data_IF_932702413806
#
_entry.id   IF_932702413806
#
_cell.length_a   1.000
_cell.length_b   1.000
_cell.length_c   1.000
_cell.angle_alpha   90.00
_cell.angle_beta   90.00
_cell.angle_gamma   90.00
#
_symmetry.space_group_name_H-M   'P 1'
#
loop_
_entity.id
_entity.type
_entity.pdbx_description
1 polymer ?
#
# COMPACT_ATOMS: atom_id res chain seq x y z
N UNK A 1 6.01 -23.71 4.38
CA UNK A 1 6.43 -22.27 4.97
C UNK A 1 5.39 -21.74 5.95
N UNK A 2 5.84 -21.14 7.06
CA UNK A 2 5.22 -20.43 7.99
C UNK A 2 4.50 -19.39 7.81
N UNK A 3 2.95 -19.76 7.45
CA UNK A 3 2.11 -18.75 7.71
C UNK A 3 2.01 -17.47 8.98
N UNK A 4 1.20 -16.30 8.26
CA UNK A 4 0.61 -15.84 9.70
C UNK A 4 -0.78 -16.20 10.39
N UNK A 5 -1.03 -16.28 11.35
CA UNK A 5 -1.83 -16.80 11.40
C UNK A 5 -3.46 -15.89 12.10
N UNK A 6 -4.75 -15.82 12.18
CA UNK A 6 -5.68 -15.08 11.93
C UNK A 6 -5.10 -13.82 13.20
N UNK A 7 -4.57 -14.23 14.10
CA UNK A 7 -4.01 -13.28 15.20
C UNK A 7 -3.55 -11.81 14.70
N UNK A 8 -2.27 -12.55 14.14
CA UNK A 8 -1.42 -11.78 13.57
C UNK A 8 -1.68 -11.21 12.58
N UNK A 9 -2.82 -11.81 11.85
CA UNK A 9 -3.32 -10.95 10.17
C UNK A 9 -3.67 -9.55 10.97
N UNK A 10 -4.91 -9.66 11.83
CA UNK A 10 -5.54 -8.97 12.36
C UNK A 10 -4.77 -7.99 13.39
N UNK A 11 -3.81 -7.92 13.62
CA UNK A 11 -2.48 -7.31 14.62
C UNK A 11 -1.91 -6.09 13.47
N UNK A 12 -1.48 -6.91 12.14
CA UNK A 12 -1.17 -6.59 10.86
C UNK A 12 -2.09 -5.27 10.31
N UNK A 13 -3.43 -5.89 10.45
CA UNK A 13 -4.39 -4.97 9.57
C UNK A 13 -4.59 -3.30 10.96
N UNK A 14 -4.46 -3.67 12.04
CA UNK A 14 -4.84 -2.80 12.89
C UNK A 14 -3.38 -1.50 13.19
N UNK A 15 -2.18 -1.85 13.45
CA UNK A 15 -1.23 -1.74 13.76
C UNK A 15 0.11 -1.77 12.78
N UNK A 16 -0.75 -1.84 11.51
CA UNK A 16 0.44 -1.87 10.44
C UNK A 16 1.60 -2.37 10.98
N UNK A 17 1.89 -3.29 11.26
CA UNK A 17 3.29 -4.19 10.81
C UNK A 17 3.35 -5.55 12.06
N UNK A 18 4.11 -6.62 11.50
CA UNK A 18 4.39 -7.82 12.35
C UNK A 18 5.51 -8.01 12.56
N UNK A 19 6.45 -8.07 13.34
CA UNK A 19 7.34 -8.57 14.01
C UNK A 19 7.78 -10.45 13.17
N UNK A 20 8.93 -10.71 12.97
CA UNK A 20 9.21 -11.80 12.50
C UNK A 20 10.78 -11.83 12.80
N UNK A 21 10.98 -13.14 13.07
CA UNK A 21 12.71 -13.53 13.49
C UNK A 21 13.27 -14.63 12.10
N UNK A 22 14.18 -14.04 11.40
CA UNK A 22 14.58 -15.09 10.40
C UNK A 22 15.77 -15.50 11.05
N UNK A 23 15.35 -17.19 11.12
CA UNK A 23 16.25 -17.98 11.84
C UNK A 23 17.71 -18.62 11.67
N UNK A 24 18.69 -17.46 11.28
CA UNK A 24 19.81 -17.37 10.64
C UNK A 24 21.01 -17.47 12.39
N UNK A 25 21.82 -17.74 11.29
CA UNK A 25 22.94 -17.74 12.81
C UNK A 25 23.37 -16.54 13.12
N UNK A 26 23.90 -16.00 14.33
CA UNK A 26 24.38 -14.89 14.67
C UNK A 26 25.64 -14.50 13.60
N UNK A 27 26.29 -15.43 13.12
CA UNK A 27 27.56 -15.07 12.00
C UNK A 27 26.73 -14.80 11.09
N UNK A 28 26.36 -15.24 10.45
CA UNK A 28 25.10 -14.81 8.98
C UNK A 28 24.75 -13.06 9.25
N UNK A 29 24.00 -12.54 10.45
CA UNK A 29 23.98 -11.23 10.33
C UNK A 29 25.13 -10.41 10.96
N UNK A 30 26.44 -10.76 11.28
CA UNK A 30 27.07 -10.18 11.52
C UNK A 30 28.48 -10.23 10.18
N UNK A 31 28.01 -10.94 9.32
CA UNK A 31 28.81 -11.22 7.83
C UNK A 31 28.14 -9.78 7.27
N UNK A 32 26.92 -10.14 7.24
CA UNK A 32 25.96 -9.28 6.59
C UNK A 32 26.24 -7.54 6.90
N UNK A 33 26.30 -7.82 8.17
CA UNK A 33 26.57 -6.16 8.91
C UNK A 33 27.96 -5.47 8.61
N UNK A 34 29.11 -6.53 8.16
CA UNK A 34 30.20 -6.12 8.37
C UNK A 34 30.37 -5.69 6.46
N UNK A 35 30.00 -6.64 5.70
CA UNK A 35 29.53 -6.17 4.20
C UNK A 35 28.86 -4.53 4.08
N UNK A 36 28.18 -4.69 5.16
CA UNK A 36 27.34 -2.97 4.95
C UNK A 36 27.88 -1.74 5.29
N UNK A 37 29.01 -2.54 6.55
CA UNK A 37 29.76 -1.14 7.14
C UNK A 37 30.66 -0.68 5.93
N UNK A 38 31.52 -1.88 5.28
CA UNK A 38 32.45 -2.23 4.11
C UNK A 38 32.23 -1.02 3.32
N UNK A 39 30.86 -1.24 2.84
CA UNK A 39 30.63 -0.54 1.37
C UNK A 39 30.00 0.89 1.91
N UNK A 40 29.49 1.62 3.15
CA UNK A 40 29.60 2.47 3.29
C UNK A 40 30.78 3.29 3.63
N UNK A 41 31.60 2.75 4.03
CA UNK A 41 32.70 3.59 4.51
C UNK A 41 33.78 3.74 3.38
N UNK A 42 33.17 2.81 1.63
CA UNK A 42 34.21 2.91 0.71
C UNK A 42 33.13 3.86 -0.83
N UNK A 43 32.26 3.61 0.05
CA UNK A 43 31.47 4.00 -1.59
C UNK A 43 30.03 4.89 -0.96
N UNK A 44 29.59 4.55 0.20
CA UNK A 44 28.54 5.49 0.48
C UNK A 44 27.31 4.51 0.33
N UNK A 45 26.03 4.85 0.44
CA UNK A 45 24.66 4.32 -0.02
C UNK A 45 24.51 3.39 -0.85
N UNK A 46 24.92 2.12 -0.95
CA UNK A 46 24.49 1.33 -2.36
C UNK A 46 23.17 1.66 -3.09
N UNK A 47 22.01 2.32 -2.49
CA UNK A 47 20.81 2.00 -2.84
C UNK A 47 20.33 0.30 -3.26
N UNK A 48 19.81 0.65 -4.54
CA UNK A 48 19.55 -0.22 -4.57
C UNK A 48 20.49 -1.56 -5.42
N UNK A 49 21.90 -1.12 -5.25
CA UNK A 49 22.73 -2.19 -5.87
C UNK A 49 23.03 -2.97 -4.45
N UNK A 50 22.57 -2.64 -3.43
CA UNK A 50 22.48 -3.46 -1.89
C UNK A 50 22.24 -4.92 -2.22
N UNK A 51 21.15 -5.70 -3.12
CA UNK A 51 21.31 -7.21 -3.37
C UNK A 51 22.51 -7.61 -3.85
N UNK A 52 23.14 -7.43 -5.03
CA UNK A 52 24.17 -7.50 -5.38
C UNK A 52 25.17 -7.99 -4.45
N UNK A 53 25.38 -6.68 -4.18
CA UNK A 53 26.47 -6.41 -3.12
C UNK A 53 26.67 -6.63 -1.65
N UNK A 54 25.32 -7.63 -1.06
CA UNK A 54 25.54 -8.64 -0.08
C UNK A 54 24.60 -9.76 -0.54
N UNK A 55 25.06 -10.41 -0.89
CA UNK A 55 24.15 -11.56 -1.89
C UNK A 55 23.40 -12.70 -0.53
N UNK A 56 23.42 -12.55 0.59
CA UNK A 56 23.14 -13.22 1.94
C UNK A 56 21.82 -12.68 2.02
N UNK A 57 21.52 -11.28 1.67
CA UNK A 57 19.91 -10.64 1.86
C UNK A 57 18.94 -11.38 0.31
N UNK A 58 19.34 -12.13 -0.36
CA UNK A 58 18.41 -12.81 -1.34
C UNK A 58 17.99 -14.32 -0.61
N UNK A 59 19.25 -14.99 0.21
CA UNK A 59 18.79 -15.88 1.53
C UNK A 59 17.67 -15.20 2.24
N UNK A 60 17.55 -14.35 3.22
CA UNK A 60 17.13 -14.00 3.88
C UNK A 60 15.73 -13.79 3.73
N UNK A 61 15.63 -13.57 2.12
CA UNK A 61 13.91 -13.11 1.39
C UNK A 61 13.53 -14.31 0.72
N UNK A 62 14.37 -15.35 0.81
CA UNK A 62 13.47 -16.86 0.40
C UNK A 62 13.50 -17.77 1.54
N UNK A 63 13.85 -17.13 2.81
CA UNK A 63 13.55 -17.66 3.92
C UNK A 63 12.12 -18.30 4.60
N UNK A 64 11.90 -19.56 4.88
CA UNK A 64 10.29 -19.62 4.86
C UNK A 64 9.41 -18.69 5.65
N UNK A 65 10.40 -18.21 6.79
CA UNK A 65 9.50 -17.67 7.87
C UNK A 65 9.24 -15.75 7.52
N UNK A 66 10.17 -15.64 6.48
CA UNK A 66 9.89 -14.11 6.02
C UNK A 66 8.82 -14.50 4.64
N UNK A 67 9.14 -15.42 3.78
CA UNK A 67 8.33 -15.48 2.50
C UNK A 67 6.44 -15.56 3.26
N UNK A 68 6.68 -16.79 4.30
CA UNK A 68 5.32 -16.78 4.75
C UNK A 68 4.76 -15.83 4.87
N UNK A 69 5.41 -14.70 5.40
CA UNK A 69 5.07 -13.56 6.29
C UNK A 69 4.17 -12.81 5.30
N UNK A 70 5.33 -12.21 4.00
CA UNK A 70 4.82 -11.70 3.44
C UNK A 70 3.57 -12.10 2.35
N UNK A 71 3.92 -13.69 2.12
CA UNK A 71 2.85 -14.10 1.46
C UNK A 71 1.30 -13.96 2.16
N UNK A 72 1.49 -14.08 3.46
CA UNK A 72 0.23 -13.72 4.23
C UNK A 72 -0.24 -12.24 4.15
N UNK A 73 0.45 -11.56 3.57
CA UNK A 73 -0.01 -9.85 3.90
C UNK A 73 -0.07 -9.50 2.20
N UNK A 74 0.44 -9.87 1.42
CA UNK A 74 0.73 -9.69 0.13
C UNK A 74 0.27 -10.71 -0.98
N UNK A 75 -0.27 -11.69 -0.43
CA UNK A 75 -0.53 -12.67 -1.95
C UNK A 75 0.26 -13.47 -1.82
N UNK A 76 0.25 -14.85 -2.80
CA UNK A 76 0.72 -15.65 -3.30
C UNK A 76 1.61 -14.77 -4.62
N UNK A 77 2.98 -15.16 -5.08
CA UNK A 77 3.16 -14.43 -6.31
C UNK A 77 3.72 -12.87 -6.32
N UNK A 78 3.93 -12.41 -5.01
CA UNK A 78 4.12 -11.19 -4.67
C UNK A 78 5.66 -10.68 -5.04
N UNK A 79 5.39 -8.94 -5.10
CA UNK A 79 7.21 -9.18 -5.96
C UNK A 79 8.07 -8.49 -4.97
N UNK A 80 9.29 -8.16 -5.20
CA UNK A 80 9.72 -7.41 -4.57
C UNK A 80 10.21 -6.71 -5.15
N UNK A 81 9.58 -5.17 -4.72
CA UNK A 81 9.73 -3.81 -5.93
C UNK A 81 11.49 -3.50 -6.02
N UNK A 82 12.41 -2.86 -6.96
CA UNK A 82 13.54 -2.43 -7.40
C UNK A 82 13.69 -1.44 -6.28
N UNK A 83 12.59 -0.82 -5.59
CA UNK A 83 13.07 -0.06 -4.61
C UNK A 83 13.61 -0.72 -3.51
N UNK A 84 15.24 -0.26 -3.03
CA UNK A 84 15.45 -0.28 -1.79
C UNK A 84 16.22 0.41 -0.94
N UNK A 85 16.52 0.86 0.07
CA UNK A 85 17.46 1.55 0.93
C UNK A 85 18.23 1.23 2.21
N UNK A 86 19.06 1.34 2.20
CA UNK A 86 20.16 1.07 3.57
C UNK A 86 20.11 2.67 4.30
N UNK A 87 19.58 2.20 5.20
CA UNK A 87 19.57 3.26 6.21
C UNK A 87 21.18 3.19 7.38
N UNK A 88 22.24 4.04 7.00
CA UNK A 88 22.86 4.14 8.26
C UNK A 88 22.68 5.26 9.24
N UNK A 89 22.64 4.52 10.42
CA UNK A 89 22.07 6.04 11.78
C UNK A 89 23.61 5.46 12.35
N UNK A 90 24.85 6.80 12.13
CA UNK A 90 25.96 6.78 13.00
C UNK A 90 25.58 7.26 14.20
N UNK A 91 26.56 7.09 15.11
CA UNK A 91 26.45 7.97 16.68
C UNK A 91 26.31 9.34 16.50
N UNK A 92 25.42 9.71 17.61
CA UNK A 92 25.15 11.03 17.46
C UNK A 92 23.98 11.34 16.80
N UNK A 93 23.53 11.15 15.39
CA UNK A 93 22.80 11.14 14.62
C UNK A 93 21.19 11.62 15.58
N UNK A 94 20.37 12.74 15.08
CA UNK A 94 19.53 13.17 15.44
C UNK A 94 18.38 12.37 15.44
N UNK A 95 17.59 12.12 15.58
CA UNK A 95 15.58 11.99 15.21
C UNK A 95 15.49 12.89 13.91
N UNK A 96 14.77 11.91 13.20
CA UNK A 96 13.71 12.10 12.29
C UNK A 96 12.60 12.84 13.02
N UNK A 97 12.15 13.64 11.90
CA UNK A 97 10.12 13.53 12.36
C UNK A 97 9.05 12.38 11.18
N UNK A 98 8.27 12.26 12.09
CA UNK A 98 7.36 11.43 11.66
C UNK A 98 7.37 11.53 10.28
N UNK A 99 7.26 10.44 9.23
CA UNK A 99 6.89 10.35 8.14
C UNK A 99 6.21 9.39 7.65
N UNK A 100 5.46 9.64 6.00
CA UNK A 100 5.33 8.53 4.98
C UNK A 100 6.21 8.05 3.94
N UNK A 101 6.54 7.10 3.80
CA UNK A 101 7.57 7.06 2.64
C UNK A 101 7.14 7.57 1.32
N UNK A 102 7.65 7.57 0.72
CA UNK A 102 7.42 7.96 -1.05
C UNK A 102 8.74 7.03 -1.79
N UNK A 103 8.61 6.52 -3.28
CA UNK A 103 9.77 6.47 -3.51
C UNK A 103 9.66 7.29 -4.80
N UNK A 104 11.31 7.69 -5.40
CA UNK A 104 11.55 8.43 -6.35
C UNK A 104 11.12 9.69 -6.27
N UNK A 105 10.34 10.77 -5.71
CA UNK A 105 9.22 11.45 -5.81
C UNK A 105 8.46 11.26 -5.95
N UNK A 106 7.97 10.37 -6.44
CA UNK A 106 6.60 9.67 -6.62
C UNK A 106 5.28 10.45 -5.70
N UNK A 107 4.67 10.92 -6.67
CA UNK A 107 3.35 11.55 -5.11
C UNK A 107 2.46 10.49 -5.45
N UNK A 108 2.68 9.29 -4.55
CA UNK A 108 2.59 8.18 -4.35
C UNK A 108 0.40 8.24 -4.06
N UNK A 109 0.02 7.33 -4.33
CA UNK A 109 -1.46 7.35 -4.54
C UNK A 109 -1.85 5.99 -3.04
N UNK A 110 -1.98 6.97 -1.91
CA UNK A 110 -2.64 6.16 -0.51
C UNK A 110 -2.98 5.07 -0.55
N UNK A 111 -2.96 3.65 -0.19
CA UNK A 111 -3.79 2.95 -0.30
C UNK A 111 -4.14 2.03 1.56
N UNK A 112 -5.34 1.89 1.56
CA UNK A 112 -5.71 1.42 2.82
C UNK A 112 -5.75 -0.35 2.38
N UNK A 113 -6.07 -0.46 1.36
CA UNK A 113 -5.67 -2.08 0.74
C UNK A 113 -4.27 -2.21 0.65
N UNK A 114 -3.59 -3.40 1.46
CA UNK A 114 -2.31 -4.01 1.35
C UNK A 114 -2.15 -3.90 0.05
N UNK A 115 -1.46 -3.38 -0.85
CA UNK A 115 -0.65 -3.10 -1.98
C UNK A 115 0.38 -3.35 -1.69
N UNK A 116 0.97 -2.66 -0.92
CA UNK A 116 2.55 -2.42 -0.89
C UNK A 116 2.80 -2.65 0.33
N UNK A 117 4.09 -3.15 0.91
CA UNK A 117 4.36 -3.27 2.07
C UNK A 117 6.07 -3.08 2.11
N UNK A 118 6.75 -2.86 3.26
CA UNK A 118 8.04 -2.71 3.36
C UNK A 118 8.46 -4.07 4.58
N UNK A 119 10.04 -4.55 4.35
CA UNK A 119 10.27 -4.78 4.83
C UNK A 119 11.74 -4.29 6.00
N UNK A 120 11.81 -4.40 7.25
CA UNK A 120 12.98 -3.92 7.80
C UNK A 120 13.59 -4.57 8.33
N UNK A 121 14.84 -4.53 8.33
CA UNK A 121 15.77 -5.73 8.69
C UNK A 121 16.85 -4.58 9.54
N UNK A 122 16.95 -5.74 10.67
CA UNK A 122 18.19 -5.51 11.34
C UNK A 122 19.33 -6.68 11.27
N UNK A 123 20.78 -6.64 10.82
CA UNK A 123 21.85 -7.70 10.98
C UNK A 123 22.61 -7.05 11.97
N UNK A 124 22.10 -6.27 13.17
CA UNK A 124 22.88 -6.62 14.69
C UNK A 124 21.23 -6.49 15.58
N UNK A 125 21.84 -6.58 16.74
CA UNK A 125 21.13 -6.10 18.02
C UNK A 125 20.29 -4.33 17.75
N UNK A 126 19.48 -4.42 18.16
CA UNK A 126 18.97 -2.91 18.21
C UNK A 126 18.62 -2.52 19.71
N UNK A 127 19.23 -1.97 20.21
CA UNK A 127 18.80 -1.37 21.65
C UNK A 127 18.19 -0.34 21.38
N UNK A 128 17.32 0.32 22.66
CA UNK A 128 16.80 1.89 22.40
C UNK A 128 17.31 2.75 22.14
N UNK A 129 19.09 2.65 22.98
CA UNK A 129 19.85 3.73 22.49
C UNK A 129 20.63 3.74 21.24
N UNK A 130 20.56 3.00 20.38
CA UNK A 130 20.95 2.82 19.24
C UNK A 130 20.14 3.40 18.27
N UNK A 131 19.16 3.99 18.31
CA UNK A 131 18.12 4.69 17.63
C UNK A 131 17.35 3.79 16.74
N UNK A 132 16.87 2.92 16.91
CA UNK A 132 15.76 1.99 16.70
C UNK A 132 14.22 3.11 15.76
N UNK A 133 14.04 2.39 14.42
CA UNK A 133 12.97 2.83 14.17
C UNK A 133 12.08 3.06 15.15
N UNK A 134 10.90 3.80 14.65
CA UNK A 134 9.90 4.09 15.39
C UNK A 134 8.71 4.04 14.57
N UNK A 135 7.70 3.40 14.65
CA UNK A 135 6.41 3.43 14.45
C UNK A 135 5.05 4.22 14.94
N UNK A 136 4.09 4.78 14.33
CA UNK A 136 2.83 4.94 14.96
C UNK A 136 2.11 3.91 14.81
N UNK A 137 1.72 3.04 15.18
CA UNK A 137 0.30 1.88 14.79
C UNK A 137 -0.61 2.63 14.74
N UNK A 138 -1.87 1.96 13.45
CA UNK A 138 -2.82 2.17 13.30
C UNK A 138 -2.69 3.43 12.10
N UNK A 139 -1.57 4.16 12.17
CA UNK A 139 -1.33 5.76 11.73
C UNK A 139 -1.20 4.95 9.73
N UNK A 140 -1.11 3.96 9.51
CA UNK A 140 -1.43 4.13 7.84
C UNK A 140 -2.74 4.43 7.51
N UNK A 141 -3.92 4.24 7.92
CA UNK A 141 -4.83 5.10 7.12
C UNK A 141 -4.89 6.47 7.31
N UNK A 142 -4.11 7.28 8.23
CA UNK A 142 -4.24 8.57 8.05
C UNK A 142 -3.25 9.51 6.96
N UNK A 143 -3.54 10.28 6.53
CA UNK A 143 -3.28 11.33 5.62
C UNK A 143 -2.03 12.81 6.41
N UNK A 144 -2.81 12.83 7.58
CA UNK A 144 -2.32 14.36 8.38
C UNK A 144 -1.14 13.41 9.47
N UNK A 145 -0.10 14.14 9.48
CA UNK A 145 0.96 13.99 10.66
C UNK A 145 0.09 13.94 11.67
N UNK A 146 -0.48 15.16 11.90
CA UNK A 146 -0.82 15.54 13.34
C UNK A 146 -2.14 14.54 13.83
N UNK A 147 -2.68 14.01 12.55
CA UNK A 147 -4.12 12.76 13.59
C UNK A 147 -2.76 11.55 13.59
N UNK A 148 -2.13 11.10 13.03
CA UNK A 148 -0.93 9.94 12.91
C UNK A 148 0.03 10.30 14.46
N UNK A 149 0.35 10.97 14.85
CA UNK A 149 1.32 11.35 16.50
C UNK A 149 0.58 11.54 17.07
N UNK A 150 -1.05 11.71 17.26
CA UNK A 150 -1.35 10.83 17.91
C UNK A 150 -1.38 9.32 18.85
N UNK A 151 -1.02 8.97 17.63
CA UNK A 151 -1.06 7.16 18.39
C UNK A 151 0.46 7.00 19.38
N UNK A 152 0.16 6.01 20.16
CA UNK A 152 0.93 5.84 20.99
C UNK A 152 2.34 5.17 19.86
N UNK A 153 3.73 6.40 20.33
CA UNK A 153 4.85 5.33 19.19
C UNK A 153 5.22 4.04 19.78
N UNK A 154 6.02 3.29 19.35
CA UNK A 154 6.66 1.73 19.48
C UNK A 154 8.26 1.96 18.27
N UNK A 155 8.78 1.68 19.91
CA UNK A 155 10.37 1.74 19.14
C UNK A 155 10.43 0.01 18.56
N UNK A 156 10.74 0.12 17.34
CA UNK A 156 11.32 -1.43 16.61
C UNK A 156 12.35 -1.67 17.29
N UNK A 157 12.68 -1.46 18.56
CA UNK A 157 13.77 -2.78 19.41
C UNK A 157 14.07 -4.20 18.75
N UNK A 158 14.92 -5.40 18.56
CA UNK A 158 14.81 -6.54 18.20
C UNK A 158 16.36 -6.90 18.67
N UNK A 159 16.34 -8.00 18.72
CA UNK A 159 17.86 -9.10 18.14
C UNK A 159 18.21 -8.87 16.61
N UNK A 160 19.37 -9.19 16.37
CA UNK A 160 20.19 -9.40 15.04
C UNK A 160 18.77 -10.40 13.98
N UNK A 161 18.84 -10.12 12.96
CA UNK A 161 17.84 -10.96 12.35
C UNK A 161 16.29 -10.96 12.25
N UNK A 162 15.77 -9.55 13.26
CA UNK A 162 14.68 -8.93 12.85
C UNK A 162 14.28 -8.33 12.08
N UNK A 163 13.30 -8.73 11.44
CA UNK A 163 12.53 -7.95 9.92
C UNK A 163 11.24 -8.44 10.60
N UNK A 164 11.10 -6.28 10.69
CA UNK A 164 9.89 -6.10 10.77
C UNK A 164 9.04 -5.52 9.19
N UNK A 165 8.45 -6.38 9.14
CA UNK A 165 7.06 -6.11 7.62
C UNK A 165 6.10 -5.03 8.13
N UNK A 166 6.09 -3.85 7.34
CA UNK A 166 5.26 -3.10 7.64
C UNK A 166 4.30 -2.51 6.72
N UNK A 167 3.52 -2.18 6.80
CA UNK A 167 2.38 -1.38 5.46
C UNK A 167 3.30 -0.32 5.19
N UNK A 168 3.29 -0.05 3.69
CA UNK A 168 4.07 1.13 2.84
C UNK A 168 3.28 2.19 3.67
N UNK A 169 2.28 2.53 3.84
CA UNK A 169 1.57 4.01 4.73
C UNK A 169 1.94 4.13 5.62
N UNK A 170 2.60 3.11 6.48
CA UNK A 170 2.77 3.01 7.91
C UNK A 170 3.40 4.67 8.45
N UNK A 171 3.45 5.44 9.36
CA UNK A 171 4.27 6.61 9.98
C UNK A 171 5.00 5.85 10.92
N UNK A 172 6.62 6.63 10.35
CA UNK A 172 7.16 5.71 11.11
C UNK A 172 8.72 7.26 10.91
N UNK A 173 9.64 6.98 11.92
CA UNK A 173 10.91 7.87 11.66
C UNK A 173 12.50 6.78 12.43
N UNK A 174 13.58 7.38 11.91
CA UNK A 174 14.33 7.02 13.02
C UNK A 174 14.83 7.69 13.92
N UNK A 175 15.22 6.72 15.19
CA UNK A 175 14.87 8.09 16.30
C UNK A 175 16.76 7.92 16.65
N UNK A 176 16.87 8.65 17.16
CA UNK A 176 18.50 9.29 17.92
C UNK A 176 19.55 8.41 18.13
N UNK A 177 20.80 8.24 17.56
CA UNK A 177 21.18 6.94 18.26
C UNK A 177 22.42 7.60 18.88
N UNK A 178 22.50 7.35 20.35
CA UNK A 178 23.38 7.22 21.31
C UNK A 178 24.35 6.63 21.40
N UNK A 179 24.20 5.85 21.16
CA UNK A 179 25.10 4.60 21.53
C UNK A 179 26.66 5.07 20.74
N UNK A 180 27.54 4.25 21.13
CA UNK A 180 29.08 4.18 20.47
C UNK A 180 29.08 3.44 19.05
N UNK A 181 27.86 3.05 18.45
CA UNK A 181 27.88 2.03 17.25
C UNK A 181 27.12 2.16 15.82
N UNK A 182 27.57 1.92 14.81
CA UNK A 182 26.57 2.57 13.81
C UNK A 182 25.73 1.37 13.71
N UNK A 183 24.14 2.08 13.15
CA UNK A 183 23.30 0.83 13.63
C UNK A 183 22.69 1.02 11.68
N UNK A 184 22.85 -0.14 11.13
CA UNK A 184 22.11 -0.16 9.80
C UNK A 184 20.60 -0.80 9.92
N UNK A 185 19.77 -0.56 9.30
CA UNK A 185 18.37 -0.78 8.70
C UNK A 185 18.28 -0.92 7.40
N UNK A 186 18.46 -2.29 6.79
CA UNK A 186 17.86 -2.57 5.19
C UNK A 186 16.37 -2.10 5.27
N UNK A 187 15.81 -1.62 4.07
CA UNK A 187 14.40 -1.19 3.83
C UNK A 187 14.32 -1.48 2.13
N UNK A 188 13.52 -3.19 2.09
CA UNK A 188 13.35 -3.44 1.02
C UNK A 188 11.68 -3.55 0.67
N UNK A 189 11.00 -2.70 -0.25
CA UNK A 189 10.05 -2.50 -0.47
C UNK A 189 9.03 -3.90 -1.24
N UNK A 190 8.28 -4.15 -1.35
CA UNK A 190 6.82 -5.41 -1.85
C UNK A 190 5.55 -5.11 -2.13
N UNK A 191 5.20 -5.78 -3.54
CA UNK A 191 4.12 -5.34 -4.18
C UNK A 191 3.07 -6.73 -4.20
N UNK A 192 1.70 -6.44 -3.95
CA UNK A 192 1.06 -7.52 -4.11
C UNK A 192 0.56 -7.47 -5.96
N UNK A 193 0.95 -8.42 -6.25
CA UNK A 193 0.72 -8.64 -7.77
C UNK A 193 -0.76 -9.19 -8.42
N UNK A 194 -1.79 -9.75 -7.48
CA UNK A 194 -2.71 -10.21 -7.87
C UNK A 194 -3.73 -10.04 -6.58
N UNK A 195 -5.14 -9.81 -7.19
CA UNK A 195 -6.01 -9.44 -5.62
C UNK A 195 -6.27 -10.74 -5.08
N UNK A 196 -6.54 -10.47 -3.64
CA UNK A 196 -6.86 -11.52 -3.29
C UNK A 196 -8.59 -12.64 -3.56
N UNK A 197 -8.82 -13.94 -3.69
CA UNK A 197 -9.52 -14.51 -3.96
C UNK A 197 -10.04 -15.30 -2.99
N UNK A 198 -8.80 -15.51 -1.94
CA UNK A 198 -8.98 -16.02 -0.64
C UNK A 198 -8.23 -15.64 0.55
N UNK A 199 -8.31 -16.02 1.57
CA UNK A 199 -6.69 -15.82 2.28
C UNK A 199 -5.50 -16.36 2.36
N UNK A 200 -4.34 -15.74 2.25
CA UNK A 200 -3.58 -16.35 1.75
C UNK A 200 -2.41 -16.68 2.65
N UNK A 201 -3.09 -16.38 4.14
CA UNK A 201 -2.60 -17.07 5.63
C UNK A 201 -3.02 -17.80 6.26
N UNK A 202 -3.22 -18.49 7.79
CA UNK A 202 -3.45 -19.54 8.24
C UNK A 202 -4.49 -19.45 8.53
N UNK A 203 -5.64 -19.16 7.95
CA UNK A 203 -6.68 -18.77 8.37
C UNK A 203 -7.81 -19.79 9.28
N UNK A 204 -8.48 -19.65 10.29
CA UNK A 204 -9.03 -20.67 10.50
C UNK A 204 -10.75 -19.68 10.77
N UNK A 205 -10.64 -18.79 11.25
CA UNK A 205 -12.05 -17.99 11.15
C UNK A 205 -11.99 -16.55 10.20
N UNK A 206 -12.64 -17.02 9.55
CA UNK A 206 -13.12 -15.50 8.41
C UNK A 206 -13.86 -14.59 9.22
N UNK A 207 -14.66 -14.60 9.98
CA UNK A 207 -15.11 -13.67 10.65
C UNK A 207 -14.12 -12.54 11.67
N UNK A 208 -14.24 -11.32 11.44
CA UNK A 208 -13.30 -10.63 12.63
C UNK A 208 -13.75 -10.49 13.47
N UNK A 209 -13.03 -11.07 14.48
CA UNK A 209 -12.68 -10.98 16.20
C UNK A 209 -12.75 -9.65 16.69
N UNK A 210 -13.58 -9.42 17.50
CA UNK A 210 -13.54 -8.14 17.81
C UNK A 210 -12.37 -8.55 19.32
N UNK A 211 -11.61 -7.17 19.79
CA UNK A 211 -11.01 -7.11 20.87
C UNK A 211 -11.94 -6.46 21.93
N UNK A 212 -10.92 -7.01 22.93
CA UNK A 212 -11.57 -6.29 24.29
C UNK A 212 -11.40 -4.76 24.16
N UNK A 213 -11.08 -4.52 23.51
CA UNK A 213 -10.23 -3.33 24.15
C UNK A 213 -11.47 -2.25 22.50
N UNK A 214 -11.84 -0.52 22.62
CA UNK A 214 -11.81 -0.18 22.09
C UNK A 214 -11.51 0.34 20.68
N UNK A 215 -12.25 -0.40 19.83
CA UNK A 215 -11.39 -0.11 18.14
C UNK A 215 -11.93 1.16 17.75
N UNK A 216 -10.69 1.88 17.21
CA UNK A 216 -11.10 3.30 16.85
C UNK A 216 -11.56 3.25 15.18
N UNK A 217 -10.95 2.26 14.36
CA UNK A 217 -11.78 2.07 13.17
C UNK A 217 -12.13 0.98 13.11
N UNK A 218 -13.66 0.41 12.90
CA UNK A 218 -13.72 -0.28 13.03
C UNK A 218 -14.61 -1.13 11.54
N UNK A 219 -14.82 -0.52 11.48
CA UNK A 219 -15.77 -0.56 9.41
C UNK A 219 -14.60 -0.45 9.24
N UNK A 220 -13.70 0.34 8.98
CA UNK A 220 -12.44 0.40 8.35
C UNK A 220 -11.79 -1.24 8.45
N UNK A 221 -11.33 -1.60 9.12
CA UNK A 221 -10.35 -2.63 9.49
C UNK A 221 -11.22 -4.26 9.41
N UNK A 222 -12.59 -4.51 9.35
CA UNK A 222 -13.37 -5.35 9.20
C UNK A 222 -13.21 -5.19 7.46
N UNK A 223 -13.33 -3.80 6.82
CA UNK A 223 -13.61 -3.93 5.29
C UNK A 223 -12.18 -4.23 4.72
N UNK A 224 -11.19 -4.25 5.26
CA UNK A 224 -9.46 -4.38 4.97
C UNK A 224 -9.37 -6.11 5.23
N UNK A 225 -10.28 -6.67 6.05
CA UNK A 225 -9.45 -7.39 6.88
C UNK A 225 -10.88 -8.70 5.49
N UNK A 226 -12.17 -8.34 5.26
CA UNK A 226 -12.78 -8.79 4.38
C UNK A 226 -11.93 -9.07 2.90
N UNK A 227 -11.69 -7.84 2.36
CA UNK A 227 -10.65 -7.87 1.53
C UNK A 227 -9.80 -8.88 1.06
N UNK A 228 -8.69 -8.29 2.19
CA UNK A 228 -7.55 -9.97 2.44
C UNK A 228 -8.32 -11.24 2.07
N UNK A 229 -9.50 -11.71 2.80
CA UNK A 229 -10.49 -12.80 2.75
C UNK A 229 -10.72 -13.35 1.36
N UNK A 230 -10.96 -12.17 0.31
CA UNK A 230 -11.30 -12.00 -1.19
C UNK A 230 -12.72 -11.84 -0.96
N UNK A 231 -13.36 -10.91 -0.12
CA UNK A 231 -14.42 -10.84 -0.16
C UNK A 231 -15.76 -11.12 0.10
N UNK A 232 -15.03 -12.95 0.33
CA UNK A 232 -15.99 -14.21 1.07
C UNK A 232 -17.24 -13.95 1.79
N UNK A 233 -16.66 -12.58 2.94
CA UNK A 233 -17.54 -12.10 3.72
C UNK A 233 -18.58 -11.15 3.26
N UNK A 234 -19.61 -11.63 1.81
CA UNK A 234 -20.30 -10.65 1.85
C UNK A 234 -21.76 -11.25 1.21
N UNK A 235 -22.50 -11.40 2.25
CA UNK A 235 -24.22 -12.02 1.87
C UNK A 235 -25.25 -11.14 2.61
N UNK A 236 -25.90 -10.51 2.27
CA UNK A 236 -26.77 -9.47 3.22
C UNK A 236 -27.70 -10.83 4.19
N UNK A 237 -27.49 -10.53 5.37
CA UNK A 237 -28.32 -10.79 6.85
C UNK A 237 -27.96 -10.74 7.54
N UNK A 238 -26.09 -11.35 8.26
CA UNK A 238 -25.41 -11.81 9.56
C UNK A 238 -26.10 -10.74 10.49
N UNK A 239 -25.38 -9.55 9.76
CA UNK A 239 -25.07 -8.50 11.10
C UNK A 239 -26.41 -7.69 11.64
N UNK A 240 -27.94 -7.94 11.11
CA UNK A 240 -29.12 -7.85 11.96
C UNK A 240 -28.98 -8.96 12.62
N UNK A 241 -28.38 -10.03 13.13
CA UNK A 241 -28.96 -11.20 14.10
C UNK A 241 -28.02 -10.87 15.81
N UNK A 242 -27.01 -9.79 15.75
CA UNK A 242 -26.45 -9.92 17.26
C UNK A 242 -26.54 -8.19 17.57
N UNK A 243 -28.16 -7.49 16.99
CA UNK A 243 -28.90 -6.44 18.22
C UNK A 243 -29.65 -6.74 19.06
N UNK A 244 -29.39 -6.67 20.31
CA UNK A 244 -30.25 -6.25 21.31
C UNK A 244 -31.05 -5.24 21.03
N UNK A 245 -32.16 -5.74 21.34
CA UNK A 245 -33.45 -5.19 20.69
C UNK A 245 -33.62 -3.69 20.56
N UNK A 246 -34.48 -3.68 19.35
CA UNK A 246 -34.44 -1.92 18.36
C UNK A 246 -34.51 -1.09 19.17
N UNK A 247 -34.30 -0.51 20.56
CA UNK A 247 -34.59 1.23 20.64
C UNK A 247 -35.01 1.99 19.10
N UNK A 248 -36.17 2.68 19.80
CA UNK A 248 -37.14 3.50 19.05
C UNK A 248 -36.25 4.29 18.12
N UNK A 249 -36.90 4.46 16.72
CA UNK A 249 -36.22 5.58 15.88
C UNK A 249 -36.10 7.15 16.62
N UNK A 250 -35.26 7.00 17.08
CA UNK A 250 -34.64 8.46 17.75
C UNK A 250 -34.03 9.05 16.24
N UNK A 251 -34.51 10.15 16.48
CA UNK A 251 -34.05 11.12 15.15
C UNK A 251 -32.54 11.58 15.47
N UNK A 252 -31.79 10.96 14.96
CA UNK A 252 -30.23 11.32 14.37
C UNK A 252 -30.22 11.86 13.08
N UNK A 253 -31.78 12.84 13.19
CA UNK A 253 -30.53 14.30 12.76
C UNK A 253 -29.98 14.86 13.92
N UNK A 254 -29.02 14.34 14.19
CA UNK A 254 -28.32 15.35 14.72
C UNK A 254 -27.43 16.39 14.05
N UNK A 255 -28.16 17.20 14.35
CA UNK A 255 -27.81 18.36 13.74
C UNK A 255 -26.61 18.58 14.54
N UNK A 256 -25.68 19.10 14.19
CA UNK A 256 -24.35 19.42 15.03
C UNK A 256 -24.19 21.00 15.14
N UNK A 257 -25.18 21.17 16.42
CA UNK A 257 -25.00 22.38 17.13
C UNK A 257 -23.74 21.93 18.19
N UNK A 258 -22.15 22.65 17.67
CA UNK A 258 -21.77 22.42 18.69
C UNK A 258 -20.32 22.13 17.73
N UNK A 259 -19.82 23.00 17.29
CA UNK A 259 -18.18 23.92 16.36
C UNK A 259 -17.16 23.01 16.74
N UNK A 260 -16.80 21.58 16.47
CA UNK A 260 -15.49 21.25 16.04
C UNK A 260 -15.41 20.42 15.00
N UNK A 261 -14.75 20.56 13.57
CA UNK A 261 -14.82 19.56 12.43
C UNK A 261 -14.38 18.30 12.82
N UNK A 262 -14.71 17.43 12.11
CA UNK A 262 -14.82 15.84 12.71
C UNK A 262 -13.02 15.57 12.13
N UNK A 263 -12.82 14.60 13.48
CA UNK A 263 -10.97 14.43 13.39
C UNK A 263 -11.35 13.44 11.85
N UNK A 264 -9.83 13.36 11.31
CA UNK A 264 -9.50 12.51 10.09
C UNK A 264 -10.40 11.36 10.19
N UNK A 265 -10.05 10.35 11.36
CA UNK A 265 -10.19 9.30 12.04
C UNK A 265 -12.01 9.21 11.91
N UNK A 266 -12.54 9.99 12.62
CA UNK A 266 -14.00 10.20 12.33
C UNK A 266 -14.61 9.89 10.61
N UNK A 267 -14.06 10.94 10.16
CA UNK A 267 -14.74 11.45 8.63
C UNK A 267 -14.00 9.67 7.64
N UNK A 268 -13.14 9.55 8.01
CA UNK A 268 -12.66 7.90 7.47
C UNK A 268 -13.94 6.84 8.06
N UNK A 269 -13.83 6.92 9.14
CA UNK A 269 -14.78 5.86 9.76
C UNK A 269 -16.61 5.84 9.07
N UNK A 270 -16.64 7.09 8.81
CA UNK A 270 -18.04 7.97 8.44
C UNK A 270 -17.86 7.07 6.77
N UNK A 271 -17.14 7.21 6.34
CA UNK A 271 -16.87 7.08 4.81
C UNK A 271 -17.07 5.35 4.59
N UNK A 272 -16.26 4.42 5.82
CA UNK A 272 -16.58 3.54 5.77
C UNK A 272 -18.38 2.72 6.08
N UNK A 273 -18.94 3.60 6.78
CA UNK A 273 -20.07 3.22 6.90
C UNK A 273 -21.74 3.71 5.97
N UNK A 274 -20.90 4.52 5.35
CA UNK A 274 -22.08 5.11 4.18
C UNK A 274 -21.69 3.82 3.00
N UNK A 275 -20.12 3.23 2.46
CA UNK A 275 -19.80 2.08 1.66
C UNK A 275 -20.93 0.89 1.93
N UNK A 276 -21.42 0.92 3.30
CA UNK A 276 -22.51 -0.38 3.38
C UNK A 276 -23.99 0.31 3.19
N UNK A 277 -24.20 1.12 2.39
CA UNK A 277 -25.56 1.39 3.09
C UNK A 277 -25.98 1.36 1.12
N UNK A 278 -25.55 0.97 0.15
CA UNK A 278 -25.79 0.48 -0.92
C UNK A 278 -25.93 2.07 -1.66
N UNK A 279 -26.45 2.19 -2.49
CA UNK A 279 -26.90 2.88 -3.90
C UNK A 279 -26.89 4.36 -3.46
N UNK A 280 -27.78 4.37 -1.83
CA UNK A 280 -27.40 5.68 -1.17
C UNK A 280 -26.31 6.29 -0.57
N UNK A 281 -25.17 5.43 -0.21
CA UNK A 281 -23.66 5.69 0.17
C UNK A 281 -23.35 5.89 -0.94
N UNK A 282 -23.44 5.81 -1.95
CA UNK A 282 -22.75 5.55 -3.36
C UNK A 282 -22.86 7.27 -3.54
N UNK A 283 -24.38 7.58 -3.67
CA UNK A 283 -24.40 8.55 -4.14
C UNK A 283 -24.24 10.02 -3.38
N UNK A 284 -23.74 9.84 -1.37
CA UNK A 284 -23.27 10.38 -1.05
C UNK A 284 -21.75 10.61 -0.51
N UNK A 285 -21.14 9.44 -0.74
CA UNK A 285 -19.47 9.49 -1.34
C UNK A 285 -19.13 10.09 -2.30
N UNK A 286 -19.85 10.11 -3.62
CA UNK A 286 -19.36 10.61 -4.63
C UNK A 286 -19.87 12.22 -4.79
N UNK A 287 -20.60 12.72 -4.04
CA UNK A 287 -21.07 14.15 -3.74
C UNK A 287 -19.66 14.54 -2.56
N UNK A 288 -19.32 13.85 -1.30
CA UNK A 288 -18.28 14.29 -0.46
C UNK A 288 -17.07 14.40 -1.82
N UNK A 289 -16.65 13.29 -2.74
CA UNK A 289 -15.64 13.18 -3.45
C UNK A 289 -15.79 14.21 -4.30
N UNK A 290 -16.54 14.91 -4.98
CA UNK A 290 -16.77 16.10 -5.43
C UNK A 290 -16.05 17.49 -4.78
N UNK A 291 -16.87 17.18 -3.31
CA UNK A 291 -16.79 18.67 -2.74
C UNK A 291 -15.19 18.34 -1.82
N UNK A 292 -14.36 17.58 -1.82
CA UNK A 292 -13.12 17.50 -0.85
C UNK A 292 -12.14 17.36 -2.47
N UNK A 293 -12.59 16.85 -3.22
CA UNK A 293 -12.08 17.37 -4.62
C UNK A 293 -11.06 18.60 -5.04
N UNK A 294 -12.34 19.30 -4.65
CA UNK A 294 -12.62 21.15 -4.55
C UNK A 294 -11.61 21.52 -3.36
N UNK A 295 -11.80 21.34 -2.14
CA UNK A 295 -11.36 21.40 -0.71
C UNK A 295 -9.51 21.55 -1.39
N UNK A 296 -9.21 20.08 -1.77
CA UNK A 296 -7.98 19.61 -1.02
C UNK A 296 -6.90 20.08 -2.44
N UNK A 297 -7.37 20.83 -3.44
CA UNK A 297 -6.64 20.50 -5.08
C UNK A 297 -5.23 21.06 -4.33
N UNK A 298 -5.61 22.40 -4.02
CA UNK A 298 -4.62 23.38 -4.13
C UNK A 298 -3.81 22.74 -3.05
N UNK A 299 -3.89 22.66 -1.80
CA UNK A 299 -3.34 22.04 -0.62
C UNK A 299 -2.07 20.46 -0.87
N UNK A 300 -3.07 19.74 -1.71
CA UNK A 300 -2.30 18.31 -2.12
C UNK A 300 -1.50 18.67 -3.17
N UNK A 301 -1.74 19.85 -4.29
CA UNK A 301 -0.83 19.80 -5.44
C UNK A 301 0.54 20.87 -4.80
N UNK A 302 0.48 21.56 -3.65
CA UNK A 302 1.48 21.55 -2.55
C UNK A 302 2.38 21.06 -1.75
N UNK A 303 1.65 19.70 -1.61
CA UNK A 303 2.00 18.85 -0.91
C UNK A 303 3.24 18.19 -1.59
N UNK A 304 4.84 18.05 -0.70
CA UNK A 304 5.62 16.82 -1.38
C UNK A 304 5.02 15.30 -0.83
N UNK A 305 5.04 14.92 -2.03
CA UNK A 305 4.82 13.14 -2.42
C UNK A 305 3.23 12.70 -1.70
N UNK A 306 2.25 13.73 -2.00
CA UNK A 306 0.60 13.50 -1.85
C UNK A 306 0.28 13.46 -3.09
N UNK A 307 -0.41 12.50 -3.59
CA UNK A 307 -0.81 12.69 -4.91
C UNK A 307 -2.31 13.75 -5.06
N UNK A 308 -2.17 14.64 -6.09
CA UNK A 308 -3.56 15.52 -5.86
C UNK A 308 -5.30 14.97 -5.95
N UNK A 309 -5.45 13.91 -6.62
CA UNK A 309 -6.69 12.92 -5.80
C UNK A 309 -6.95 12.36 -5.14
N UNK A 310 -5.98 12.20 -4.22
CA UNK A 310 -5.89 11.24 -2.75
C UNK A 310 -7.05 11.92 -1.67
N UNK A 311 -8.34 11.28 -1.53
CA UNK A 311 -9.57 12.18 -1.67
C UNK A 311 -9.72 10.80 -0.30
N UNK A 312 -10.71 11.34 0.90
CA UNK A 312 -11.18 10.15 2.42
C UNK A 312 -11.87 9.33 1.39
N UNK A 313 -13.31 9.75 0.78
CA UNK A 313 -14.10 9.03 0.19
C UNK A 313 -14.14 8.76 -0.89
N UNK A 314 -12.78 8.46 -1.41
CA UNK A 314 -12.22 7.34 -2.46
C UNK A 314 -11.94 6.27 -1.79
N UNK A 315 -11.71 5.67 -0.15
CA UNK A 315 -11.68 4.64 0.51
C UNK A 315 -12.89 3.95 0.91
N UNK A 316 -14.16 4.65 0.89
CA UNK A 316 -15.16 4.60 1.11
C UNK A 316 -16.09 3.90 -0.26
N UNK A 317 -15.69 4.47 -1.33
CA UNK A 317 -16.42 3.88 -2.60
C UNK A 317 -15.28 3.01 -2.92
N UNK A 318 -14.23 2.76 -2.75
CA UNK A 318 -13.53 1.49 -2.76
C UNK A 318 -14.23 0.20 -1.91
N UNK A 319 -14.63 0.44 -0.70
CA UNK A 319 -15.16 -0.48 0.09
C UNK A 319 -16.16 -0.99 -0.26
N UNK A 320 -17.32 -0.20 -1.01
CA UNK A 320 -18.27 -0.71 -1.82
C UNK A 320 -17.83 -1.42 -2.65
N UNK A 321 -16.86 -1.31 -3.56
CA UNK A 321 -16.93 -2.29 -4.50
C UNK A 321 -17.65 -2.08 -5.73
N UNK A 322 -18.44 -3.20 -6.14
CA UNK A 322 -19.46 -3.17 -7.32
C UNK A 322 -20.46 -2.33 -7.77
N UNK A 323 -20.82 -1.95 -6.82
CA UNK A 323 -22.47 -1.20 -6.45
C UNK A 323 -21.60 0.50 -6.67
N UNK A 324 -20.13 0.65 -6.32
CA UNK A 324 -20.07 2.32 -6.49
C UNK A 324 -19.44 2.26 -8.13
N UNK A 325 -19.51 1.33 -8.87
CA UNK A 325 -18.53 1.58 -10.51
C UNK A 325 -20.10 2.34 -11.36
N UNK A 326 -21.13 2.24 -10.88
CA UNK A 326 -22.09 3.48 -11.95
C UNK A 326 -21.58 5.05 -11.58
N UNK A 327 -21.39 4.75 -10.50
CA UNK A 327 -20.76 6.53 -9.93
C UNK A 327 -19.53 6.70 -10.57
N UNK A 328 -18.39 5.67 -10.47
CA UNK A 328 -17.46 6.39 -11.23
C UNK A 328 -17.17 6.58 -12.39
N UNK A 329 -18.21 5.69 -13.18
CA UNK A 329 -18.48 5.89 -14.29
C UNK A 329 -18.57 7.42 -15.11
N UNK A 330 -19.46 7.25 -14.03
CA UNK A 330 -19.79 9.17 -14.57
C UNK A 330 -19.02 10.39 -14.15
N UNK A 331 -18.46 9.84 -12.60
CA UNK A 331 -17.06 10.48 -11.93
C UNK A 331 -15.92 10.69 -13.26
N UNK A 332 -15.49 9.67 -14.04
CA UNK A 332 -15.05 9.84 -15.55
C UNK A 332 -15.13 10.57 -16.35
N UNK A 333 -15.80 10.84 -16.26
CA UNK A 333 -16.79 12.15 -17.59
C UNK A 333 -16.17 13.58 -16.71
N UNK A 334 -16.17 13.46 -15.65
CA UNK A 334 -16.22 14.68 -14.91
C UNK A 334 -15.20 15.98 -15.81
N UNK A 335 -15.32 17.30 -16.36
CA UNK A 335 -14.63 18.42 -16.94
C UNK A 335 -13.34 18.50 -15.77
N UNK A 336 -13.09 18.25 -14.34
CA UNK A 336 -12.24 18.64 -13.59
C UNK A 336 -11.43 17.07 -13.74
N UNK A 337 -9.69 16.93 -14.06
CA UNK A 337 -9.10 16.06 -14.16
C UNK A 337 -9.01 15.52 -12.87
N UNK A 338 -8.75 15.97 -11.34
CA UNK A 338 -8.49 15.42 -10.44
C UNK A 338 -9.68 14.38 -9.97
N UNK A 339 -11.00 14.70 -10.37
CA UNK A 339 -11.89 13.96 -10.11
C UNK A 339 -12.01 13.03 -10.75
N UNK A 340 -11.19 12.82 -12.07
CA UNK A 340 -11.27 11.80 -13.40
C UNK A 340 -10.00 11.01 -12.54
N UNK A 341 -8.93 11.40 -12.20
CA UNK A 341 -7.91 10.68 -11.63
C UNK A 341 -8.45 9.97 -10.42
N UNK A 342 -9.07 11.03 -9.43
CA UNK A 342 -9.46 10.06 -8.16
C UNK A 342 -10.39 8.63 -8.85
N UNK A 343 -11.65 8.93 -9.78
CA UNK A 343 -12.50 7.87 -10.21
C UNK A 343 -11.69 6.80 -10.62
N UNK A 344 -10.39 6.94 -11.80
CA UNK A 344 -9.43 6.31 -12.08
C UNK A 344 -9.09 5.50 -10.76
N UNK A 345 -8.50 5.92 -9.91
CA UNK A 345 -8.28 5.28 -8.86
C UNK A 345 -8.77 3.95 -8.13
N UNK A 346 -10.01 4.89 -7.76
CA UNK A 346 -10.78 4.00 -6.66
C UNK A 346 -11.34 3.04 -7.86
N UNK A 347 -11.47 2.82 -8.67
CA UNK A 347 -12.04 1.80 -9.56
C UNK A 347 -10.81 0.83 -9.64
N UNK A 348 -9.67 1.17 -9.94
CA UNK A 348 -8.54 0.36 -10.01
C UNK A 348 -8.12 -0.19 -8.21
N UNK A 349 -8.40 0.59 -7.70
CA UNK A 349 -8.50 -0.41 -5.94
C UNK A 349 -9.71 -1.16 -5.92
N UNK A 350 -10.46 -0.97 -6.19
CA UNK A 350 -11.79 -2.00 -6.42
C UNK A 350 -11.41 -3.15 -7.27
N UNK A 351 -10.16 -3.10 -7.78
CA UNK A 351 -9.68 -4.58 -8.84
C UNK A 351 -10.79 -4.74 -9.77
N UNK A 352 -10.95 -6.24 -9.90
CA UNK A 352 -11.50 -7.11 -10.92
C UNK A 352 -13.15 -6.54 -11.05
N UNK A 353 -13.85 -6.44 -9.55
CA UNK A 353 -15.48 -6.05 -9.30
C UNK A 353 -15.73 -5.08 -10.33
N UNK A 354 -14.65 -3.82 -10.63
CA UNK A 354 -14.70 -2.90 -11.60
C UNK A 354 -14.62 -2.74 -13.18
N UNK A 355 -14.17 -4.48 -13.57
CA UNK A 355 -13.91 -4.76 -14.63
C UNK A 355 -14.96 -4.05 -16.03
N UNK A 356 -16.57 -3.44 -15.37
CA UNK A 356 -17.04 -3.12 -16.27
C UNK A 356 -17.38 -1.72 -17.33
N UNK A 357 -15.93 -0.75 -15.93
CA UNK A 357 -15.13 0.03 -16.52
C UNK A 357 -14.02 0.06 -17.50
N UNK A 358 -13.65 -0.51 -18.40
CA UNK A 358 -12.82 -1.43 -18.76
C UNK A 358 -12.44 -0.53 -20.26
N UNK A 359 -13.33 -0.37 -20.63
CA UNK A 359 -13.68 0.35 -21.77
C UNK A 359 -13.17 2.18 -21.42
N UNK A 360 -14.03 2.72 -20.22
CA UNK A 360 -13.24 4.19 -19.93
C UNK A 360 -11.86 4.16 -19.78
N UNK A 361 -11.91 3.60 -18.74
CA UNK A 361 -9.95 3.55 -18.27
C UNK A 361 -9.03 3.08 -19.43
N UNK A 362 -9.57 2.36 -20.66
CA UNK A 362 -8.86 3.17 -22.07
C UNK A 362 -8.76 4.36 -22.84
N UNK A 363 -9.92 4.92 -22.19
CA UNK A 363 -10.36 6.41 -22.51
C UNK A 363 -9.12 7.09 -22.06
N UNK A 364 -9.00 6.55 -20.60
CA UNK A 364 -8.56 8.05 -19.81
C UNK A 364 -7.07 7.30 -20.24
N UNK A 365 -6.44 6.46 -21.02
CA UNK A 365 -5.38 6.44 -21.13
C UNK A 365 -4.23 7.67 -22.34
N UNK A 366 -5.55 8.32 -22.66
CA UNK A 366 -5.47 8.97 -23.80
C UNK A 366 -5.61 10.82 -22.89
N UNK A 367 -5.81 10.83 -21.94
CA UNK A 367 -6.19 12.26 -21.13
C UNK A 367 -5.07 12.77 -21.09
N UNK A 368 -5.34 13.97 -21.04
CA UNK A 368 -4.06 15.31 -21.04
C UNK A 368 -3.37 15.46 -19.79
N UNK A 369 -4.12 14.83 -18.64
CA UNK A 369 -3.36 14.77 -17.47
C UNK A 369 -3.23 13.59 -17.05
N UNK A 370 -1.43 13.81 -16.92
CA UNK A 370 -0.60 12.61 -16.47
C UNK A 370 -1.55 11.72 -15.45
N UNK A 371 -1.75 12.30 -14.31
CA UNK A 371 -2.32 11.88 -13.07
C UNK A 371 -3.40 11.06 -13.53
N UNK A 372 -4.66 11.52 -14.84
CA UNK A 372 -5.34 10.61 -15.22
C UNK A 372 -4.95 9.57 -15.74
N UNK A 373 -3.79 9.55 -16.71
CA UNK A 373 -3.22 8.45 -17.50
C UNK A 373 -2.61 7.28 -16.50
N UNK A 374 -1.67 7.57 -15.27
CA UNK A 374 -1.26 7.07 -14.19
C UNK A 374 -1.96 6.47 -13.66
N UNK A 375 -3.25 6.43 -13.52
CA UNK A 375 -3.94 5.93 -12.03
C UNK A 375 -4.81 4.71 -13.19
N UNK A 376 -5.27 5.27 -14.33
CA UNK A 376 -6.07 4.69 -15.27
C UNK A 376 -5.17 3.05 -16.10
N UNK A 377 -3.84 3.67 -16.11
CA UNK A 377 -2.59 2.86 -16.15
C UNK A 377 -2.57 1.11 -15.11
N UNK A 378 -2.88 2.31 -13.99
CA UNK A 378 -2.36 1.24 -12.56
C UNK A 378 -3.75 0.30 -12.02
N UNK A 379 -4.89 1.10 -12.36
CA UNK A 379 -6.08 0.38 -12.48
C UNK A 379 -6.37 -0.65 -13.99
N UNK A 380 -5.75 -0.72 -15.11
CA UNK A 380 -6.23 -1.41 -15.56
C UNK A 380 -4.92 -2.79 -15.33
N UNK A 381 -4.12 -2.27 -14.89
CA UNK A 381 -2.68 -4.02 -14.22
C UNK A 381 -3.89 -4.15 -13.05
N UNK A 382 -4.77 -3.55 -12.44
CA UNK A 382 -4.86 -4.14 -10.94
C UNK A 382 -6.79 -5.05 -11.41
N UNK A 383 -7.18 -4.52 -12.20
CA UNK A 383 -8.00 -5.40 -12.58
C UNK A 383 -7.34 -6.63 -13.51
N UNK A 384 -6.33 -6.31 -13.85
CA UNK A 384 -5.35 -7.62 -14.97
C UNK A 384 -6.51 -7.61 -16.15
N UNK A 385 -6.89 -7.00 -16.67
CA UNK A 385 -7.45 -7.65 -18.03
C UNK A 385 -6.74 -7.51 -19.55
N UNK A 386 -6.38 -8.56 -20.46
CA UNK A 386 -5.68 -8.75 -21.41
C UNK A 386 -5.99 -8.20 -22.23
N UNK A 387 -7.40 -7.45 -22.36
CA UNK A 387 -7.64 -5.97 -23.80
C UNK A 387 -6.85 -4.69 -23.24
N UNK A 388 -6.11 -4.58 -22.06
CA UNK A 388 -5.43 -3.43 -21.85
C UNK A 388 -4.03 -3.52 -22.58
N UNK A 389 -3.65 -5.00 -22.26
CA UNK A 389 -2.21 -5.28 -22.98
C UNK A 389 -1.55 -4.34 -24.25
N UNK A 390 -2.10 -3.83 -25.49
CA UNK A 390 -1.99 -3.21 -26.33
C UNK A 390 -1.50 -1.98 -25.81
N UNK A 391 -2.27 -0.89 -25.31
CA UNK A 391 -2.57 0.21 -25.27
C UNK A 391 -1.45 0.27 -24.18
N UNK A 392 -1.21 -0.38 -22.98
CA UNK A 392 -0.02 -0.52 -21.84
C UNK A 392 1.19 -0.49 -22.38
N UNK A 393 1.14 -1.69 -23.39
CA UNK A 393 2.16 -1.84 -24.10
C UNK A 393 3.02 -0.68 -25.13
N UNK A 394 2.02 0.44 -25.47
CA UNK A 394 2.23 1.51 -26.39
C UNK A 394 2.48 2.76 -25.01
N UNK A 395 1.94 2.53 -24.44
CA UNK A 395 2.52 3.80 -22.89
C UNK A 395 3.96 3.35 -22.86
N UNK A 396 4.02 2.01 -22.51
CA UNK A 396 5.59 2.08 -22.00
C UNK A 396 6.53 2.29 -22.42
N UNK A 397 6.23 2.84 -24.15
CA UNK A 397 7.35 2.87 -25.38
C UNK A 397 7.22 4.31 -25.64
N UNK A 398 6.08 5.05 -25.07
CA UNK A 398 5.60 6.15 -25.78
C UNK A 398 5.46 7.50 -25.08
N UNK A 399 4.81 7.28 -23.66
CA UNK A 399 4.03 8.12 -22.90
C UNK A 399 5.18 9.39 -22.21
N UNK A 400 5.22 10.55 -22.16
CA UNK A 400 6.58 11.67 -21.84
C UNK A 400 6.24 11.30 -20.84
N UNK A 401 5.87 11.33 -19.92
CA UNK A 401 5.86 10.91 -18.23
C UNK A 401 6.30 9.59 -17.94
N UNK A 402 7.41 9.90 -17.48
CA UNK A 402 8.09 8.68 -17.24
C UNK A 402 7.44 7.54 -15.85
N UNK A 403 6.28 8.33 -15.06
CA UNK A 403 5.74 7.92 -13.93
C UNK A 403 4.51 6.77 -14.94
N UNK A 404 3.72 7.02 -15.45
CA UNK A 404 3.28 6.44 -16.81
C UNK A 404 3.77 5.40 -17.23
N UNK A 405 5.01 5.54 -17.32
CA UNK A 405 5.90 4.28 -18.63
C UNK A 405 6.27 3.16 -17.62
N UNK A 406 6.22 3.46 -16.02
CA UNK A 406 6.55 2.63 -15.60
C UNK A 406 5.40 1.49 -14.90
N UNK A 407 4.40 2.88 -14.54
CA UNK A 407 2.84 1.67 -13.78
C UNK A 407 2.33 1.00 -15.26
N UNK A 408 3.03 1.26 -16.36
CA UNK A 408 2.31 0.27 -17.38
C UNK A 408 3.54 -0.69 -17.82
N UNK A 409 4.70 -0.78 -16.95
CA UNK A 409 5.58 -2.15 -17.23
C UNK A 409 5.19 -3.06 -16.23
N UNK A 410 4.37 -1.84 -14.64
CA UNK A 410 4.11 -3.28 -13.47
C UNK A 410 3.30 -3.11 -13.60
N UNK A 411 1.64 -2.70 -14.63
CA UNK A 411 0.28 -3.46 -14.49
C UNK A 411 0.43 -4.15 -15.58
N UNK A 412 1.64 -4.59 -16.45
CA UNK A 412 1.71 -5.58 -17.35
C UNK A 412 2.79 -6.35 -16.57
N UNK A 413 3.03 -6.37 -15.41
CA UNK A 413 3.73 -7.60 -14.76
C UNK A 413 2.33 -7.86 -13.79
N UNK A 414 1.67 -7.41 -13.51
CA UNK A 414 0.53 -7.54 -12.69
C UNK A 414 -0.41 -8.59 -13.70
N UNK A 415 -0.66 -8.35 -15.10
CA UNK A 415 -1.25 -9.43 -15.82
C UNK A 415 -1.00 -10.50 -16.36
N UNK A 416 0.97 -10.72 -16.08
CA UNK A 416 1.17 -11.91 -16.40
C UNK A 416 1.65 -12.74 -17.41
N UNK A 417 1.02 -13.88 -17.68
CA UNK A 417 1.11 -14.40 -18.72
C UNK A 417 0.41 -13.98 -20.33
N UNK A 418 -0.93 -13.96 -19.09
CA UNK A 418 -1.86 -12.91 -21.01
C UNK A 418 -0.95 -11.54 -21.40
N UNK A 419 -0.28 -11.19 -20.61
CA UNK A 419 0.67 -9.85 -21.22
C UNK A 419 1.63 -10.47 -22.33
N UNK A 420 1.90 -11.37 -22.50
CA UNK A 420 3.02 -12.28 -23.67
C UNK A 420 3.52 -11.31 -24.76
N UNK A 421 1.97 -10.60 -25.42
CA UNK A 421 2.13 -9.91 -26.78
C UNK A 421 2.69 -8.73 -26.24
N UNK A 422 2.88 -8.33 -25.09
CA UNK A 422 3.73 -6.99 -24.66
C UNK A 422 5.15 -7.62 -24.70
N UNK A 423 5.86 -8.32 -25.04
CA UNK A 423 7.04 -9.14 -25.16
C UNK A 423 8.53 -8.09 -25.31
N UNK A 424 7.81 -7.21 -26.67
CA UNK A 424 8.71 -6.65 -27.47
C UNK A 424 8.63 -5.11 -27.05
N UNK A 425 7.92 -4.51 -26.85
CA UNK A 425 8.13 -3.38 -25.48
C UNK A 425 8.27 -3.87 -24.49
N UNK A 426 8.19 -4.62 -23.83
CA UNK A 426 9.10 -4.44 -22.30
C UNK A 426 10.88 -5.07 -23.06
N UNK A 427 10.75 -5.77 -24.10
CA UNK A 427 12.66 -5.28 -24.25
C UNK A 427 12.99 -4.48 -24.47
N UNK A 428 12.67 -3.55 -25.04
CA UNK A 428 12.65 -1.92 -25.88
C UNK A 428 12.79 -1.22 -24.32
N UNK A 429 11.85 -1.50 -23.33
CA UNK A 429 11.77 -0.52 -22.09
C UNK A 429 13.02 -0.77 -21.20
N UNK A 430 13.46 -2.10 -21.11
CA UNK A 430 14.79 -1.72 -20.54
C UNK A 430 16.06 -1.12 -20.72
N UNK A 431 15.78 -0.68 -21.89
CA UNK A 431 17.06 0.68 -21.92
C UNK A 431 16.42 2.06 -21.86
N UNK A 432 15.21 1.92 -21.24
CA UNK A 432 14.34 3.59 -21.02
C UNK A 432 15.54 4.11 -19.80
N UNK A 433 15.31 5.26 -20.20
CA UNK A 433 16.28 6.15 -19.11
C UNK A 433 16.36 6.34 -17.67
N UNK A 434 14.71 5.67 -17.29
CA UNK A 434 14.00 5.88 -16.14
C UNK A 434 14.57 4.24 -15.69
N UNK A 435 14.83 4.23 -14.40
CA UNK A 435 15.74 3.02 -13.75
C UNK A 435 14.38 2.05 -13.26
N UNK A 436 13.48 2.64 -13.07
CA UNK A 436 12.04 2.16 -12.24
C UNK A 436 11.38 1.41 -13.77
N UNK A 437 11.38 1.79 -14.70
CA UNK A 437 10.85 1.31 -16.33
C UNK A 437 11.70 0.12 -16.50
N UNK A 438 12.83 0.47 -16.38
CA UNK A 438 13.73 -0.82 -16.83
C UNK A 438 14.18 -1.95 -16.17
N UNK A 439 13.46 -1.65 -14.51
CA UNK A 439 13.46 -2.96 -13.63
C UNK A 439 11.95 -3.30 -13.58
N UNK A 440 11.04 -2.59 -13.79
CA UNK A 440 9.31 -2.93 -13.82
C UNK A 440 9.74 -3.96 -15.37
N UNK A 441 9.88 -3.61 -16.44
CA UNK A 441 9.95 -4.12 -17.53
C UNK A 441 10.78 -5.48 -17.41
N UNK A 442 12.32 -6.03 -16.63
CA UNK A 442 12.58 -6.94 -16.21
C UNK A 442 11.42 -7.91 -15.24
N UNK A 443 10.68 -7.13 -14.70
CA UNK A 443 10.20 -8.18 -13.91
C UNK A 443 8.48 -8.51 -14.67
N UNK A 444 8.35 -7.67 -15.65
CA UNK A 444 7.63 -8.20 -16.18
C UNK A 444 7.34 -9.59 -16.99
N UNK A 445 9.17 -8.95 -18.13
CA UNK A 445 9.50 -10.25 -18.89
C UNK A 445 9.74 -11.86 -17.94
N UNK A 446 10.17 -11.71 -17.33
CA UNK A 446 9.76 -12.56 -15.64
C UNK A 446 8.53 -13.22 -15.73
N UNK A 447 7.27 -12.21 -15.56
CA UNK A 447 6.44 -12.65 -15.53
C UNK A 447 5.65 -13.15 -16.43
N UNK A 448 5.75 -12.95 -17.89
CA UNK A 448 5.07 -12.86 -18.74
C UNK A 448 5.51 -14.66 -19.26
N UNK A 449 6.59 -15.29 -18.93
CA UNK A 449 7.32 -16.48 -19.08
C UNK A 449 6.73 -17.48 -17.72
N UNK A 450 6.32 -17.63 -17.14
CA UNK A 450 6.08 -18.14 -16.04
C UNK A 450 4.61 -19.27 -16.50
N UNK A 451 4.65 -20.03 -17.35
CA UNK A 451 3.47 -20.79 -17.40
C UNK A 451 2.68 -20.82 -15.79
#
# INVERSE_FOLDING_TARGET
MKLLNDSQMQEFIVNGFVKIKAPFTPAFHDSVRAQADDIFSTTGNPGNAILPAIPQLADLFSHPAVTGALTSILGPGYAMHPHRHCHLTPPRKTAQRHHQDSYEDDQNVRHHRTRWAMAFYYPQDVTLEMGPTSVLPASQYYTSRDQAEKQQEVLLCGEAGTVTIVHYDLWHRATSNRSHRNRFMMKFLFCRMEEPAAPSWDCTNLSWSESAAVEELPQLWRSVWNWHAGNKVSNHREDAATRGSPRAPGSENGSIEGGATPSEAGQLEQAYRLSRQGEPGSKELTKRLAEEAVELLDHNQAARHTNPSQLRSNFGLTAQGAAAVPFLLYTLESAHWSLRAAAADVLGDIGLPASQALPRLLDCLDDDSEWVRRNATEALGNIASPEAVPRLARLLTQDSCHFVRHNAALSLAKIGPLAKTASSSLQRAQNDTNLYVRENARLALTRIRTD
#
